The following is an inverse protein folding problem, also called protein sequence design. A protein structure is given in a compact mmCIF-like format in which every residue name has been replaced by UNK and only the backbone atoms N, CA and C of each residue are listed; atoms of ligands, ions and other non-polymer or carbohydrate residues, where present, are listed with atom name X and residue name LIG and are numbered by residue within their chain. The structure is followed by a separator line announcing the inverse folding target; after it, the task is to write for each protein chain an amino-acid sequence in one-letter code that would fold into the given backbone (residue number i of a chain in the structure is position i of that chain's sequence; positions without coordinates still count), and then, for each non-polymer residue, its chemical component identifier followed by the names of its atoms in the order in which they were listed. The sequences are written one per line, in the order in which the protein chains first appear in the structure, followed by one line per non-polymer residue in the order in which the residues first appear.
data_IF_443324479066
#
_entry.id   IF_443324479066
#
_cell.length_a   1.000
_cell.length_b   1.000
_cell.length_c   1.000
_cell.angle_alpha   90.00
_cell.angle_beta   90.00
_cell.angle_gamma   90.00
#
_symmetry.space_group_name_H-M   'P 1'
#
loop_
_entity.id
_entity.type
_entity.pdbx_description
1 polymer ?
#
# COMPACT_ATOMS: atom_id res chain seq x y z
N UNK A 1 19.18 15.22 13.29
CA UNK A 1 19.05 13.93 13.00
C UNK A 1 19.15 13.93 11.27
N UNK A 2 19.67 12.53 11.12
CA UNK A 2 19.45 12.48 9.88
C UNK A 2 18.04 12.52 8.69
N UNK A 3 17.21 13.02 8.13
CA UNK A 3 15.95 12.59 6.98
C UNK A 3 16.23 10.96 6.56
N UNK A 4 14.87 10.06 7.33
CA UNK A 4 15.22 9.16 6.44
C UNK A 4 14.39 8.90 5.42
N UNK A 5 15.06 8.04 4.25
CA UNK A 5 14.61 7.87 2.82
C UNK A 5 13.34 6.72 3.14
N UNK A 6 12.38 7.33 2.52
CA UNK A 6 11.17 6.58 2.19
C UNK A 6 10.91 6.06 0.77
N UNK A 7 11.18 4.78 0.66
CA UNK A 7 10.95 4.33 -0.85
C UNK A 7 9.44 4.18 -1.53
N UNK A 8 8.69 5.00 -2.53
CA UNK A 8 7.17 4.91 -2.54
C UNK A 8 7.75 3.79 -4.13
N UNK A 9 6.95 2.86 -3.97
CA UNK A 9 7.04 2.06 -4.96
C UNK A 9 6.00 2.58 -6.25
N UNK A 10 6.78 2.78 -7.50
CA UNK A 10 5.81 3.31 -8.42
C UNK A 10 4.83 2.66 -9.57
N UNK A 11 3.89 2.99 -9.53
CA UNK A 11 2.97 2.31 -10.74
C UNK A 11 2.88 2.44 -12.08
N UNK A 12 2.85 1.43 -12.57
CA UNK A 12 2.65 1.57 -14.27
C UNK A 12 1.61 2.02 -14.58
N UNK A 13 1.30 2.88 -15.61
CA UNK A 13 0.44 3.87 -16.49
C UNK A 13 0.73 3.97 -17.99
N UNK A 14 -0.39 2.71 -19.03
CA UNK A 14 -0.33 2.72 -19.70
C UNK A 14 -1.03 3.93 -20.46
N UNK A 15 -0.62 5.10 -21.02
CA UNK A 15 -1.84 5.67 -22.20
C UNK A 15 -1.70 5.56 -23.31
N UNK A 16 -2.39 4.36 -23.83
CA UNK A 16 -2.78 4.47 -25.25
C UNK A 16 -3.74 4.76 -25.46
N UNK A 17 -3.73 6.02 -26.38
CA UNK A 17 -4.64 6.46 -27.52
C UNK A 17 -4.66 5.54 -28.58
N UNK A 18 -6.07 4.91 -29.28
CA UNK A 18 -5.97 4.58 -30.37
C UNK A 18 -5.64 4.86 -32.23
N UNK A 19 -4.98 6.20 -31.76
CA UNK A 19 -4.83 7.30 -32.65
C UNK A 19 -2.77 7.24 -32.58
N UNK A 20 -2.45 6.79 -31.61
CA UNK A 20 -0.85 7.38 -31.17
C UNK A 20 -0.47 6.08 -31.92
N UNK A 21 0.85 6.39 -32.79
CA UNK A 21 1.53 5.70 -33.15
C UNK A 21 2.72 5.28 -32.47
N UNK A 22 3.35 5.70 -31.37
CA UNK A 22 3.77 5.79 -30.41
C UNK A 22 3.17 4.98 -29.03
N UNK A 23 3.31 4.10 -28.74
CA UNK A 23 2.84 3.65 -27.20
C UNK A 23 3.54 4.15 -25.94
N UNK A 24 3.40 5.10 -25.18
CA UNK A 24 3.72 5.69 -24.07
C UNK A 24 3.48 4.82 -22.75
N UNK A 25 4.44 4.47 -21.75
CA UNK A 25 4.00 4.34 -21.18
C UNK A 25 4.70 4.88 -19.76
N UNK A 26 4.36 5.11 -18.76
CA UNK A 26 5.07 5.91 -17.10
C UNK A 26 4.99 5.28 -15.86
N UNK A 27 6.11 5.46 -15.58
CA UNK A 27 6.03 5.15 -14.01
C UNK A 27 5.70 6.34 -13.11
N UNK A 28 4.61 6.09 -12.06
CA UNK A 28 4.01 7.65 -11.14
C UNK A 28 4.58 7.16 -10.00
N UNK A 29 4.35 8.06 -9.19
CA UNK A 29 3.98 8.17 -7.84
C UNK A 29 2.94 9.61 -7.11
N UNK A 30 1.87 8.89 -6.45
CA UNK A 30 0.95 9.60 -5.89
C UNK A 30 1.33 10.69 -5.27
N UNK A 31 1.18 12.48 -5.62
CA UNK A 31 1.53 13.24 -4.93
C UNK A 31 1.37 13.31 -3.38
N UNK A 32 -0.15 13.04 -3.18
CA UNK A 32 -0.25 13.27 -1.62
C UNK A 32 0.62 12.36 -0.69
N UNK A 33 1.02 11.31 -1.20
CA UNK A 33 2.60 10.73 -0.54
C UNK A 33 3.35 11.31 -0.02
N UNK A 34 3.62 11.68 -1.65
CA UNK A 34 5.09 12.60 -1.76
C UNK A 34 4.86 13.54 -0.45
N UNK A 35 3.85 14.29 -0.82
CA UNK A 35 3.50 15.59 0.36
C UNK A 35 3.57 15.35 1.88
N UNK A 36 2.18 14.15 1.93
CA UNK A 36 2.41 13.86 3.87
C UNK A 36 3.48 13.18 3.99
N UNK A 37 4.55 12.14 3.63
CA UNK A 37 6.25 11.87 4.02
C UNK A 37 7.12 13.53 4.08
N UNK A 38 6.81 14.33 3.19
CA UNK A 38 7.85 15.86 3.55
C UNK A 38 7.32 16.10 4.76
N UNK A 39 5.62 16.06 4.96
CA UNK A 39 5.27 16.96 6.05
C UNK A 39 5.78 15.61 7.57
N UNK A 40 6.16 14.84 7.31
CA UNK A 40 6.44 14.18 8.57
C UNK A 40 7.44 13.78 8.60
N UNK A 41 8.62 14.97 7.83
CA UNK A 41 9.77 15.02 7.84
C UNK A 41 10.72 13.84 7.16
N UNK A 42 10.41 13.35 6.37
CA UNK A 42 10.70 12.02 5.79
C UNK A 42 11.56 12.94 4.27
N UNK A 43 12.49 11.95 3.80
CA UNK A 43 12.40 12.07 2.40
C UNK A 43 11.92 11.05 1.28
N UNK A 44 10.81 11.77 0.56
CA UNK A 44 10.36 10.76 -0.27
C UNK A 44 11.04 10.06 -1.66
N UNK A 45 11.33 8.87 -1.95
CA UNK A 45 12.11 8.18 -2.79
C UNK A 45 11.51 7.63 -4.27
N UNK A 46 11.50 7.55 -5.49
CA UNK A 46 10.74 6.92 -5.87
C UNK A 46 11.50 5.32 -6.38
N UNK A 47 10.88 4.83 -6.36
CA UNK A 47 11.75 3.18 -6.65
C UNK A 47 10.85 2.67 -7.68
N UNK A 48 11.42 2.31 -8.89
CA UNK A 48 10.91 1.76 -10.10
C UNK A 48 11.25 0.73 -10.47
N UNK A 49 10.58 -0.43 -10.77
CA UNK A 49 10.85 -1.82 -11.11
C UNK A 49 12.11 -1.61 -12.09
N UNK A 50 12.92 -3.04 -11.89
CA UNK A 50 14.07 -2.98 -12.29
C UNK A 50 13.76 -3.99 -13.05
N UNK A 51 13.16 -3.79 -14.80
CA UNK A 51 13.05 -4.93 -15.57
C UNK A 51 12.56 -4.01 -17.26
N UNK A 52 12.70 -4.56 -17.76
CA UNK A 52 12.11 -3.96 -19.17
C UNK A 52 11.17 -4.67 -19.63
N UNK A 53 10.57 -5.49 -19.38
CA UNK A 53 9.07 -5.88 -19.51
C UNK A 53 7.97 -4.90 -19.27
N UNK A 54 7.30 -4.39 -20.59
CA UNK A 54 6.47 -3.15 -20.29
C UNK A 54 5.07 -3.74 -19.94
N UNK A 55 5.08 -5.00 -19.91
CA UNK A 55 3.50 -5.74 -18.99
C UNK A 55 3.47 -6.01 -17.56
N UNK A 56 2.89 -5.86 -16.94
CA UNK A 56 3.17 -6.48 -15.31
C UNK A 56 1.49 -5.99 -15.20
N UNK A 57 0.59 -5.54 -16.21
CA UNK A 57 -0.78 -6.09 -15.82
C UNK A 57 -0.76 -7.39 -15.56
N UNK A 58 -1.45 -7.65 -14.36
CA UNK A 58 -2.09 -9.31 -14.61
C UNK A 58 -3.42 -8.74 -15.25
N UNK A 59 -3.80 -9.28 -15.97
CA UNK A 59 -5.24 -9.32 -16.54
C UNK A 59 -5.85 -10.58 -15.96
N UNK A 60 -5.48 -11.85 -15.36
CA UNK A 60 -5.29 -12.54 -15.35
C UNK A 60 -4.01 -13.62 -14.33
N UNK A 61 -4.16 -13.82 -13.25
CA UNK A 61 -4.12 -14.48 -11.78
C UNK A 61 -2.88 -15.39 -12.76
N UNK A 62 -2.92 -16.07 -14.17
CA UNK A 62 -2.54 -17.63 -14.38
C UNK A 62 -1.11 -17.14 -15.38
N UNK A 63 -1.47 -15.55 -15.68
CA UNK A 63 0.25 -14.81 -16.17
C UNK A 63 1.04 -14.32 -15.27
N UNK A 64 1.13 -14.10 -14.40
CA UNK A 64 2.33 -13.87 -12.93
C UNK A 64 3.56 -13.79 -14.00
N UNK A 65 3.92 -13.18 -14.31
CA UNK A 65 5.32 -13.12 -15.12
C UNK A 65 6.33 -12.81 -13.48
N UNK A 66 6.89 -13.84 -13.17
CA UNK A 66 7.47 -14.05 -12.06
C UNK A 66 8.84 -12.93 -11.96
N UNK A 67 9.27 -12.37 -11.00
CA UNK A 67 10.47 -11.45 -11.52
C UNK A 67 11.96 -12.62 -11.49
N UNK A 68 12.36 -12.40 -12.28
CA UNK A 68 13.87 -13.02 -12.75
C UNK A 68 15.07 -12.95 -11.22
N UNK A 69 15.65 -14.07 -10.75
CA UNK A 69 16.67 -13.53 -9.92
C UNK A 69 17.25 -12.53 -9.90
N UNK A 70 17.54 -11.66 -11.26
CA UNK A 70 18.52 -10.65 -11.87
C UNK A 70 17.60 -9.25 -11.08
N UNK A 71 16.17 -9.33 -11.51
CA UNK A 71 15.68 -8.04 -11.38
C UNK A 71 15.21 -8.42 -9.99
N UNK A 72 15.33 -9.40 -9.31
CA UNK A 72 14.87 -9.23 -7.86
C UNK A 72 16.38 -8.60 -7.25
N UNK A 73 17.08 -9.18 -7.29
CA UNK A 73 18.75 -8.58 -6.71
C UNK A 73 18.64 -6.84 -7.04
N UNK A 74 19.01 -6.54 -7.98
CA UNK A 74 18.33 -5.03 -8.77
C UNK A 74 17.23 -4.42 -7.72
N UNK A 75 15.95 -4.84 -7.70
CA UNK A 75 15.26 -4.15 -6.68
C UNK A 75 15.78 -4.33 -5.24
N UNK A 76 15.91 -5.08 -4.94
CA UNK A 76 16.94 -5.11 -3.35
C UNK A 76 17.72 -4.06 -3.13
N UNK A 77 18.34 -3.58 -4.47
CA UNK A 77 19.76 -3.02 -3.83
C UNK A 77 19.17 -1.56 -4.10
N UNK A 78 17.94 -1.37 -4.86
CA UNK A 78 16.81 -0.18 -4.53
C UNK A 78 16.66 -0.07 -3.13
N UNK A 79 16.01 -1.31 -2.62
CA UNK A 79 14.89 -0.77 -1.35
C UNK A 79 16.21 -0.90 -0.39
N UNK A 80 17.90 -1.54 -0.18
CA UNK A 80 18.45 -1.09 1.15
C UNK A 80 18.58 0.35 1.05
N UNK A 81 19.09 1.13 -0.02
CA UNK A 81 18.96 2.80 0.78
C UNK A 81 17.84 3.71 1.23
N UNK A 82 16.39 2.13 1.30
CA UNK A 82 15.46 2.95 2.22
C UNK A 82 15.61 2.89 3.33
N UNK A 83 14.89 3.62 4.46
CA UNK A 83 14.39 3.23 5.75
C UNK A 83 13.38 2.73 6.17
N UNK A 84 12.39 2.76 5.34
CA UNK A 84 10.89 2.02 4.98
C UNK A 84 10.72 2.47 3.69
N UNK A 85 9.39 2.11 3.48
CA UNK A 85 9.01 1.38 1.93
C UNK A 85 7.73 1.92 2.18
N UNK A 86 6.80 2.28 0.94
CA UNK A 86 5.31 2.75 0.67
C UNK A 86 4.79 1.78 -0.71
N UNK A 87 3.87 0.77 -0.41
CA UNK A 87 3.09 0.05 -1.48
C UNK A 87 2.22 0.92 -1.88
N UNK A 88 2.19 1.98 -3.29
CA UNK A 88 0.57 2.59 -2.91
C UNK A 88 -0.67 2.51 -3.74
N UNK A 89 -1.57 3.05 -3.33
CA UNK A 89 -2.72 2.86 -4.30
C UNK A 89 -2.96 2.91 -5.85
N UNK A 90 -3.37 2.17 -6.18
CA UNK A 90 -3.62 2.34 -8.05
C UNK A 90 -4.17 1.49 -8.55
N UNK A 91 -4.85 1.24 -9.60
CA UNK A 91 -5.63 0.35 -10.61
C UNK A 91 -5.04 -1.10 -10.55
N UNK A 92 -4.00 -1.26 -10.83
CA UNK A 92 -2.80 -2.48 -11.12
C UNK A 92 -2.16 -3.15 -9.74
N UNK A 93 -2.36 -4.48 -9.71
CA UNK A 93 -1.16 -4.83 -8.87
C UNK A 93 -0.05 -5.24 -9.44
N UNK A 94 1.16 -5.50 -9.18
CA UNK A 94 2.25 -5.90 -9.63
C UNK A 94 3.07 -6.85 -9.41
N UNK A 95 3.66 -7.90 -10.21
CA UNK A 95 4.31 -8.95 -9.05
C UNK A 95 5.75 -8.65 -7.91
N UNK A 96 6.09 -7.11 -8.69
CA UNK A 96 7.37 -6.50 -8.59
C UNK A 96 6.63 -6.02 -6.67
N UNK A 97 5.48 -5.79 -6.70
CA UNK A 97 4.97 -5.14 -5.24
C UNK A 97 5.08 -6.14 -4.77
N UNK A 98 4.03 -7.12 -4.87
CA UNK A 98 4.34 -8.42 -3.83
C UNK A 98 5.38 -9.15 -3.39
N UNK A 99 6.55 -9.16 -4.20
CA UNK A 99 8.20 -9.25 -4.09
C UNK A 99 8.39 -7.85 -2.90
N UNK A 100 8.11 -6.80 -3.25
CA UNK A 100 8.39 -5.84 -2.38
C UNK A 100 8.30 -6.06 -0.83
N UNK A 101 6.75 -6.33 -0.79
CA UNK A 101 5.72 -6.78 0.45
C UNK A 101 6.25 -7.81 1.16
N UNK A 102 6.80 -8.99 0.67
CA UNK A 102 8.19 -10.24 1.16
C UNK A 102 8.74 -9.99 1.65
N UNK A 103 10.03 -9.44 0.59
CA UNK A 103 11.17 -8.91 1.03
C UNK A 103 11.44 -7.91 2.49
N UNK A 104 10.47 -6.96 2.38
CA UNK A 104 10.16 -5.97 3.65
C UNK A 104 9.99 -6.82 4.81
N UNK A 105 8.62 -8.07 4.97
CA UNK A 105 8.46 -8.88 5.74
C UNK A 105 9.23 -9.54 6.63
N UNK A 106 10.09 -10.00 5.55
CA UNK A 106 11.45 -11.11 5.95
C UNK A 106 12.65 -10.53 6.61
N UNK A 107 12.89 -9.38 6.13
CA UNK A 107 14.17 -8.45 6.60
C UNK A 107 13.70 -7.39 7.64
N UNK A 108 11.97 -7.19 8.01
CA UNK A 108 11.61 -6.15 8.85
C UNK A 108 12.02 -4.76 8.82
N UNK A 109 11.64 -4.52 7.69
CA UNK A 109 11.98 -3.05 6.81
C UNK A 109 10.54 -2.75 7.01
N UNK A 110 10.39 -1.49 7.58
CA UNK A 110 9.05 -0.67 7.70
C UNK A 110 8.40 -0.64 6.72
N UNK A 111 7.05 -0.52 6.29
CA UNK A 111 6.09 -0.75 4.93
C UNK A 111 4.65 -0.59 5.72
N UNK A 112 4.07 0.22 5.05
CA UNK A 112 2.60 0.50 4.64
C UNK A 112 2.14 0.03 3.20
N UNK A 113 1.17 -0.71 3.00
CA UNK A 113 0.28 -0.92 2.08
C UNK A 113 -0.98 -0.18 1.98
N UNK A 114 -1.21 0.57 0.95
CA UNK A 114 -2.25 1.44 0.54
C UNK A 114 -3.55 0.72 -0.62
N UNK A 115 -4.57 0.36 -0.35
CA UNK A 115 -5.29 0.23 -1.34
C UNK A 115 -5.45 -1.03 -1.99
N UNK A 116 -4.40 -0.71 -2.99
CA UNK A 116 -3.89 -1.64 -4.47
C UNK A 116 -2.67 -2.41 -3.15
N UNK A 117 -1.91 -1.19 -2.68
CA UNK A 117 -0.47 -1.96 -1.86
C UNK A 117 -1.46 -2.89 -0.59
N UNK A 118 -2.06 -2.70 0.20
CA UNK A 118 -2.75 -3.59 1.15
C UNK A 118 -2.82 -5.23 0.25
N UNK A 119 -3.29 -5.06 -0.99
CA UNK A 119 -3.48 -6.12 -1.63
C UNK A 119 -2.06 -6.61 -2.21
N UNK A 120 -1.73 -6.30 -2.41
CA UNK A 120 -0.04 -6.48 -2.35
C UNK A 120 0.32 -7.68 -1.38
N UNK A 121 0.31 -7.05 -0.15
CA UNK A 121 1.12 -7.54 1.25
C UNK A 121 -0.09 -8.67 1.35
N UNK A 122 -1.17 -8.80 1.03
CA UNK A 122 -2.04 -10.18 1.33
C UNK A 122 -1.30 -11.10 0.46
N UNK A 123 -1.23 -10.64 -0.73
CA UNK A 123 -0.72 -11.98 -1.78
C UNK A 123 0.92 -11.92 -1.86
N UNK A 124 1.78 -11.14 -1.58
CA UNK A 124 3.05 -11.77 -1.35
C UNK A 124 2.90 -12.76 0.07
N UNK A 125 2.55 -12.41 1.00
CA UNK A 125 2.54 -12.92 1.91
C UNK A 125 1.77 -14.69 1.72
N UNK A 126 1.45 -14.75 0.56
CA UNK A 126 0.31 -16.23 0.28
C UNK A 126 -1.08 -16.06 0.34
N UNK A 127 -1.71 -14.69 0.49
CA UNK A 127 -3.49 -14.40 0.85
C UNK A 127 -3.83 -14.28 -0.47
N UNK A 128 -5.26 -13.90 -0.54
CA UNK A 128 -5.74 -13.76 -1.79
C UNK A 128 -6.93 -12.09 -1.48
N UNK A 129 -6.66 -11.73 -2.40
CA UNK A 129 -7.79 -10.53 -2.64
C UNK A 129 -8.34 -10.37 -3.83
N UNK A 130 -9.67 -10.45 -3.56
CA UNK A 130 -10.94 -10.65 -4.72
C UNK A 130 -11.78 -9.18 -4.74
N UNK A 131 -12.69 -9.14 -5.72
CA UNK A 131 -13.53 -8.36 -6.13
C UNK A 131 -14.83 -8.08 -4.63
N UNK A 132 -14.71 -7.03 -4.35
CA UNK A 132 -16.01 -7.03 -3.65
C UNK A 132 -17.12 -7.28 -3.94
N UNK A 133 -18.18 -7.52 -3.09
CA UNK A 133 -19.34 -7.92 -4.05
C UNK A 133 -20.33 -6.75 -3.79
N UNK A 134 -20.21 -5.74 -3.57
CA UNK A 134 -20.41 -4.24 -3.69
C UNK A 134 -19.54 -3.45 -3.59
N UNK A 135 -19.31 -3.68 -5.20
CA UNK A 135 -18.76 -2.07 -5.80
C UNK A 135 -19.04 -0.71 -5.01
N UNK A 136 -20.32 -0.34 -5.38
CA UNK A 136 -20.90 0.54 -5.36
C UNK A 136 -20.84 1.60 -4.04
N UNK A 137 -20.64 0.69 -2.93
CA UNK A 137 -20.27 1.03 -1.74
C UNK A 137 -18.77 1.59 -1.04
N UNK A 138 -18.21 0.52 -1.89
CA UNK A 138 -16.51 0.97 -1.67
C UNK A 138 -15.30 1.67 -2.69
N UNK A 139 -16.53 2.02 -3.50
CA UNK A 139 -15.66 2.89 -4.81
C UNK A 139 -16.33 4.28 -5.01
N UNK A 140 -16.13 4.87 -3.71
CA UNK A 140 -16.92 6.28 -3.77
C UNK A 140 -15.91 7.64 -4.08
N UNK A 141 -15.56 7.96 -5.08
CA UNK A 141 -15.31 9.57 -5.59
C UNK A 141 -16.28 10.50 -5.39
N UNK A 142 -17.06 10.40 -4.71
CA UNK A 142 -18.14 11.46 -4.58
C UNK A 142 -18.57 12.24 -3.26
N UNK A 143 -17.59 11.06 -2.46
CA UNK A 143 -17.84 11.53 -1.01
C UNK A 143 -16.51 11.82 -0.46
N UNK A 144 -15.90 12.45 0.78
CA UNK A 144 -14.82 12.24 1.08
C UNK A 144 -14.75 11.28 1.97
N UNK A 145 -16.02 10.84 2.82
CA UNK A 145 -16.51 9.53 3.97
C UNK A 145 -17.29 8.77 3.04
N UNK A 146 -17.04 7.36 3.19
CA UNK A 146 -17.77 6.57 2.28
C UNK A 146 -18.50 5.51 3.61
N UNK A 147 -17.71 4.88 4.73
CA UNK A 147 -18.48 4.07 5.01
C UNK A 147 -17.41 4.10 6.52
N UNK A 148 -18.48 3.80 7.69
CA UNK A 148 -17.35 2.99 8.93
C UNK A 148 -16.29 2.27 8.81
N UNK A 149 -14.87 2.96 9.66
CA UNK A 149 -13.76 1.98 9.81
C UNK A 149 -13.94 1.64 11.31
N UNK A 150 -14.27 0.14 11.75
CA UNK A 150 -14.27 0.11 13.26
C UNK A 150 -12.94 -0.91 13.73
N UNK A 151 -12.12 -0.73 14.32
CA UNK A 151 -10.68 -1.18 14.66
C UNK A 151 -11.41 -2.24 15.71
N UNK A 152 -11.29 -3.88 15.53
CA UNK A 152 -11.62 -4.93 16.46
C UNK A 152 -10.35 -5.29 17.10
N UNK A 153 -9.55 -4.90 16.95
CA UNK A 153 -8.14 -5.25 18.05
C UNK A 153 -7.65 -3.94 18.63
N UNK A 154 -7.78 -3.91 20.16
CA UNK A 154 -7.60 -2.69 21.14
C UNK A 154 -5.82 -2.83 21.45
N UNK A 155 -5.01 -3.83 21.14
CA UNK A 155 -3.94 -4.12 21.29
C UNK A 155 -2.83 -4.09 20.02
N UNK A 156 -3.70 -3.72 18.94
CA UNK A 156 -2.98 -3.40 17.86
C UNK A 156 -1.95 -2.02 18.09
N UNK A 157 -0.99 -1.99 16.56
CA UNK A 157 -0.18 -1.00 16.35
C UNK A 157 -1.28 -0.03 15.62
N UNK A 158 -2.20 -0.25 14.88
CA UNK A 158 -3.18 0.47 14.51
C UNK A 158 -3.46 1.33 15.27
N UNK A 159 -4.38 0.45 16.51
CA UNK A 159 -4.97 1.30 17.64
C UNK A 159 -4.39 2.64 17.76
N UNK A 160 -3.11 1.83 18.69
CA UNK A 160 -2.05 2.99 19.24
C UNK A 160 -2.11 4.27 18.38
N UNK A 161 -2.25 4.17 17.62
CA UNK A 161 -1.65 5.41 16.68
C UNK A 161 -3.23 6.35 16.71
N UNK A 162 -4.53 5.45 15.90
CA UNK A 162 -5.04 6.23 15.84
C UNK A 162 -6.18 7.09 16.80
N UNK A 163 -6.08 5.90 18.15
CA UNK A 163 -6.98 5.93 19.44
C UNK A 163 -8.35 6.46 19.23
N UNK A 164 -8.76 5.82 18.38
CA UNK A 164 -10.42 5.84 17.97
C UNK A 164 -10.67 4.90 17.68
N UNK A 165 -12.14 4.38 17.79
CA UNK A 165 -12.33 3.32 18.27
C UNK A 165 -13.48 2.62 16.39
N UNK A 166 -14.40 3.41 16.49
CA UNK A 166 -15.37 3.91 15.41
C UNK A 166 -15.11 5.30 14.65
N UNK A 167 -15.09 5.08 13.36
CA UNK A 167 -14.56 6.47 12.56
C UNK A 167 -15.06 6.05 10.86
N UNK A 168 -15.15 7.55 10.06
CA UNK A 168 -15.63 7.55 8.72
C UNK A 168 -14.16 7.42 8.07
N UNK A 169 -14.03 6.80 6.83
CA UNK A 169 -12.91 6.46 6.15
C UNK A 169 -13.16 7.03 4.64
N UNK A 170 -12.47 7.15 3.68
CA UNK A 170 -12.97 6.98 2.73
C UNK A 170 -12.76 5.89 1.95
N UNK A 171 -13.28 5.68 0.37
CA UNK A 171 -13.13 4.38 0.20
C UNK A 171 -13.23 4.29 -1.90
N UNK A 172 -12.30 4.24 -1.86
CA UNK A 172 -11.99 3.95 -3.82
C UNK A 172 -11.36 2.47 -4.29
N UNK A 173 -12.02 1.37 -3.55
CA UNK A 173 -11.12 0.26 -4.26
C UNK A 173 -12.54 -1.00 -4.55
N UNK A 174 -12.37 -1.53 -5.09
CA UNK A 174 -12.70 -2.75 -5.89
C UNK A 174 -12.66 -4.05 -5.28
N UNK A 175 -11.26 -3.97 -4.61
CA UNK A 175 -10.62 -5.56 -4.10
C UNK A 175 -11.20 -5.44 -2.85
N UNK A 176 -10.76 -6.62 -2.13
CA UNK A 176 -10.73 -6.76 -0.71
C UNK A 176 -10.26 -8.17 -0.45
N UNK A 177 -9.29 -8.20 0.70
CA UNK A 177 -8.39 -9.07 0.96
C UNK A 177 -9.54 -9.97 1.65
N UNK A 178 -9.92 -11.68 0.87
CA UNK A 178 -10.75 -12.32 1.30
C UNK A 178 -9.74 -13.83 1.90
N UNK A 179 -8.30 -13.98 1.93
CA UNK A 179 -7.85 -14.78 2.23
C UNK A 179 -6.22 -14.46 2.96
N UNK A 180 -6.95 -14.19 4.63
CA UNK A 180 -5.55 -13.26 5.15
C UNK A 180 -4.71 -14.46 5.64
N UNK A 181 -3.16 -14.37 5.31
CA UNK A 181 -2.06 -15.03 5.92
C UNK A 181 -1.64 -14.69 7.10
N UNK A 182 -1.81 -16.21 7.74
CA UNK A 182 -1.47 -16.62 9.33
C UNK A 182 0.03 -15.02 9.95
N UNK A 183 0.67 -14.35 9.13
CA UNK A 183 1.68 -13.82 9.17
C UNK A 183 0.86 -12.19 9.66
N UNK A 184 -0.12 -11.82 9.12
CA UNK A 184 -1.10 -10.82 9.30
C UNK A 184 -2.06 -11.36 10.36
N UNK A 185 -2.72 -9.94 10.94
CA UNK A 185 -3.92 -9.74 11.65
C UNK A 185 -5.07 -9.10 11.48
N UNK A 186 -5.77 -8.94 11.33
CA UNK A 186 -7.79 -8.20 10.98
C UNK A 186 -7.26 -7.30 12.47
N UNK A 187 -7.32 -6.25 12.20
CA UNK A 187 -7.16 -5.06 13.21
C UNK A 187 -8.47 -4.32 13.42
N UNK A 188 -8.63 -3.78 11.94
CA UNK A 188 -10.04 -3.00 11.28
C UNK A 188 -10.85 -3.69 10.65
N UNK A 189 -12.23 -3.13 10.66
CA UNK A 189 -13.25 -3.50 9.58
C UNK A 189 -14.31 -2.86 9.29
N UNK A 190 -14.92 -2.46 8.17
CA UNK A 190 -15.67 -1.39 7.34
C UNK A 190 -16.72 -2.00 8.56
N UNK A 191 -18.06 -1.51 8.00
CA UNK A 191 -19.19 -1.25 8.98
C UNK A 191 -20.30 -2.48 8.10
N UNK A 192 -19.66 -3.32 6.97
CA UNK A 192 -19.66 -4.42 6.71
C UNK A 192 -19.52 -5.89 6.31
N UNK A 193 -18.32 -5.41 7.80
CA UNK A 193 -17.53 -6.43 8.28
C UNK A 193 -16.45 -7.05 6.89
N UNK A 194 -16.21 -5.76 6.03
CA UNK A 194 -14.88 -6.18 4.85
C UNK A 194 -13.27 -5.34 5.61
N UNK A 195 -12.83 -6.42 4.96
CA UNK A 195 -11.13 -6.24 6.29
C UNK A 195 -10.60 -5.10 5.92
N UNK A 196 -10.54 -3.47 6.73
CA UNK A 196 -9.90 -2.35 6.33
C UNK A 196 -8.41 -2.46 6.74
N UNK A 197 -7.87 -2.90 7.82
CA UNK A 197 -6.67 -2.83 8.24
C UNK A 197 -6.22 -4.15 8.62
N UNK A 198 -4.88 -4.38 8.24
CA UNK A 198 -4.34 -5.57 8.47
C UNK A 198 -2.93 -5.19 8.83
N UNK A 199 -2.04 -5.66 10.02
CA UNK A 199 -0.99 -5.18 10.50
C UNK A 199 0.36 -7.03 11.26
N UNK A 200 1.75 -6.93 10.40
CA UNK A 200 2.08 -7.67 11.43
C UNK A 200 2.59 -7.47 12.55
N UNK A 201 1.86 -8.39 13.88
CA UNK A 201 2.39 -7.65 15.26
C UNK A 201 3.92 -8.15 15.53
N UNK A 202 4.39 -9.04 14.83
CA UNK A 202 5.66 -8.99 14.96
C UNK A 202 7.01 -8.23 14.41
N UNK A 203 6.57 -7.63 13.82
CA UNK A 203 7.59 -6.66 12.73
C UNK A 203 7.27 -4.75 13.80
N UNK A 204 8.74 -4.68 13.15
CA UNK A 204 8.43 -3.38 13.59
C UNK A 204 7.40 -2.17 13.38
N UNK A 205 6.90 -2.14 12.03
CA UNK A 205 6.25 -1.16 11.66
C UNK A 205 5.36 -2.13 9.97
N UNK A 206 4.59 -2.91 10.19
CA UNK A 206 4.09 -3.46 8.99
C UNK A 206 2.63 -3.35 8.54
N UNK A 207 1.83 -2.51 7.80
CA UNK A 207 0.71 -2.19 7.83
C UNK A 207 0.25 -2.01 6.51
N UNK A 208 -1.00 -2.90 6.24
CA UNK A 208 -1.68 -3.20 4.85
C UNK A 208 -3.16 -1.98 5.43
N UNK A 209 -3.40 -0.86 4.70
CA UNK A 209 -4.65 -0.45 4.89
C UNK A 209 -5.34 -0.14 3.47
N UNK A 210 -6.81 -0.31 3.35
CA UNK A 210 -7.30 -0.37 2.48
C UNK A 210 -7.74 0.98 1.94
N UNK A 211 -8.23 1.44 2.71
CA UNK A 211 -8.93 2.85 2.50
C UNK A 211 -7.27 3.50 1.88
N UNK A 212 -7.68 5.16 2.15
CA UNK A 212 -6.90 5.96 1.54
C UNK A 212 -6.39 7.12 2.60
N UNK A 213 -5.21 7.08 3.71
CA UNK A 213 -5.36 8.09 4.61
C UNK A 213 -4.35 9.33 4.04
N UNK A 214 -3.45 8.98 3.28
CA UNK A 214 -3.24 10.10 2.38
C UNK A 214 -3.69 11.20 2.23
N UNK A 215 -5.06 10.86 1.84
CA UNK A 215 -6.20 11.56 1.30
C UNK A 215 -6.17 12.44 2.15
N UNK A 216 -6.50 11.95 3.16
CA UNK A 216 -7.60 12.76 4.26
C UNK A 216 -6.51 13.18 5.60
N UNK A 217 -5.14 12.88 4.86
CA UNK A 217 -3.86 13.31 6.19
C UNK A 217 -3.98 15.30 6.32
N UNK A 218 -4.39 15.79 5.79
CA UNK A 218 -4.56 17.22 5.35
C UNK A 218 -5.83 17.77 6.56
N UNK A 219 -6.67 16.79 6.57
CA UNK A 219 -8.03 16.70 7.55
C UNK A 219 -8.34 16.39 8.47
N UNK A 220 -7.26 15.24 8.68
CA UNK A 220 -8.19 14.42 10.02
C UNK A 220 -6.57 14.05 10.30
N UNK A 221 -6.57 14.34 11.50
CA UNK A 221 -5.38 14.27 12.55
C UNK A 221 -5.01 12.56 12.90
N UNK A 222 -5.85 12.05 12.53
CA UNK A 222 -5.65 10.24 13.28
C UNK A 222 -4.83 10.00 11.52
N UNK A 223 -5.08 10.28 10.50
CA UNK A 223 -4.88 10.00 9.46
C UNK A 223 -2.85 10.59 9.10
N UNK A 224 -2.58 10.92 9.50
CA UNK A 224 -1.68 11.71 9.34
C UNK A 224 -0.89 11.33 10.27
N UNK A 225 -1.29 10.87 11.45
CA UNK A 225 -0.30 10.56 12.53
C UNK A 225 0.08 8.98 12.43
N UNK A 226 -0.62 7.85 11.41
CA UNK A 226 -0.09 6.82 10.51
C UNK A 226 1.26 7.34 10.04
N UNK A 227 1.53 7.96 9.52
CA UNK A 227 2.48 8.34 8.35
C UNK A 227 3.97 9.44 9.42
N UNK A 228 3.63 10.07 10.54
CA UNK A 228 4.14 10.42 11.51
C UNK A 228 4.80 9.16 12.38
N UNK A 229 4.13 8.60 13.08
CA UNK A 229 4.38 7.24 12.98
C UNK A 229 6.15 6.34 12.23
N UNK A 230 5.11 6.39 11.15
CA UNK A 230 5.44 5.48 10.52
C UNK A 230 7.31 6.19 10.21
N UNK A 231 6.98 7.44 9.50
CA UNK A 231 8.48 7.97 9.46
C UNK A 231 9.35 8.11 10.90
N UNK A 232 8.73 8.10 11.99
CA UNK A 232 9.66 7.98 13.21
C UNK A 232 9.96 6.75 13.37
N UNK A 233 9.38 5.58 12.78
CA UNK A 233 9.97 4.56 12.80
C UNK A 233 11.09 3.59 11.79
N UNK A 234 11.17 4.68 10.80
CA UNK A 234 12.52 4.33 9.83
C UNK A 234 13.39 5.54 10.23
N UNK A 235 12.92 6.37 11.41
CA UNK A 235 14.62 6.53 11.79
C UNK A 235 15.41 6.04 12.91
N UNK A 236 15.04 4.85 13.43
CA UNK A 236 15.40 3.46 13.98
C UNK A 236 16.17 3.00 13.41
#
# INVERSE_FOLDING_TARGET
MKKPFIGIVSKNIDYSCEADVYHWSFQRISDPLRHVIYDCGGIAIGIMPQTLRENFNKKDESESTLLTKQEQADLIECLKLCSGVILQGGIASHNYEEFVAKYCYENNIPLIGICAGYNNIIRGLGGKAELVSNPERHNREDVVYAHGCKVVDKDSLYYSIVREEDFEVNSLHTYIGTQIPSELSVVAVSDDDQTEVVEAKNKRFFLGIKYHPELLAKIDEKQKRIFERFVDECKK
#
